data_IF_791887209977
#
_entry.id   IF_791887209977
#
_cell.length_a   1.000
_cell.length_b   1.000
_cell.length_c   1.000
_cell.angle_alpha   90.00
_cell.angle_beta   90.00
_cell.angle_gamma   90.00
#
_symmetry.space_group_name_H-M   'P 1'
#
loop_
_entity.id
_entity.type
_entity.pdbx_description
1 polymer ?
#
# COMPACT_ATOMS: atom_id res chain seq x y z
N UNK A 1 1.64 36.55 53.66
CA UNK A 1 1.53 36.79 52.52
C UNK A 1 2.86 35.44 51.80
N UNK A 2 2.41 34.35 50.93
CA UNK A 2 3.55 33.30 50.84
C UNK A 2 4.22 33.77 49.72
N UNK A 3 5.66 33.13 48.97
CA UNK A 3 5.51 32.81 47.55
C UNK A 3 6.34 31.15 47.94
N UNK A 4 5.47 30.57 47.87
CA UNK A 4 5.09 28.89 48.03
C UNK A 4 5.16 28.31 45.89
N UNK A 5 5.06 30.09 45.35
CA UNK A 5 4.95 29.75 44.05
C UNK A 5 6.08 30.00 43.21
N UNK A 6 7.45 30.04 43.83
CA UNK A 6 8.24 30.51 42.61
C UNK A 6 8.88 29.39 42.26
N UNK A 7 8.25 27.96 42.80
CA UNK A 7 8.61 26.68 42.35
C UNK A 7 7.80 26.56 41.19
N UNK A 8 7.05 26.64 40.89
CA UNK A 8 5.63 26.76 39.74
C UNK A 8 5.62 26.55 38.65
N UNK A 9 6.99 26.93 37.48
CA UNK A 9 6.78 27.22 35.84
C UNK A 9 8.02 26.01 35.30
N UNK A 10 8.75 25.30 36.17
CA UNK A 10 9.84 24.51 35.42
C UNK A 10 9.41 22.88 35.26
N UNK A 11 8.37 22.56 36.00
CA UNK A 11 7.52 21.30 35.29
C UNK A 11 6.25 21.14 34.42
N UNK A 12 6.17 21.70 33.49
CA UNK A 12 5.67 21.18 32.65
C UNK A 12 5.33 21.53 31.30
N UNK A 13 6.48 21.99 30.90
CA UNK A 13 7.48 21.97 29.30
C UNK A 13 7.69 20.87 28.95
N UNK A 14 7.49 19.56 29.49
CA UNK A 14 8.24 18.15 28.79
C UNK A 14 7.39 18.49 27.20
N UNK A 15 7.83 18.97 26.16
CA UNK A 15 7.16 18.35 24.56
C UNK A 15 7.53 17.00 24.52
N UNK A 16 6.10 16.53 24.82
CA UNK A 16 6.37 14.85 24.43
C UNK A 16 6.04 15.07 22.97
N UNK A 17 7.25 14.90 22.09
CA UNK A 17 7.48 14.44 20.77
C UNK A 17 5.96 13.70 20.30
N UNK A 18 4.86 13.68 19.58
CA UNK A 18 3.91 12.46 19.37
C UNK A 18 4.72 11.84 18.61
N UNK A 19 5.00 10.36 19.43
CA UNK A 19 5.69 9.45 17.93
C UNK A 19 4.64 8.46 17.90
N UNK A 20 4.00 9.02 16.15
CA UNK A 20 3.05 7.78 15.99
C UNK A 20 4.10 6.51 15.76
N UNK A 21 3.63 5.40 16.77
CA UNK A 21 3.86 4.58 16.98
C UNK A 21 2.85 3.49 16.13
N UNK A 22 3.97 2.89 15.13
CA UNK A 22 3.81 2.12 14.23
C UNK A 22 2.87 1.20 14.60
N UNK A 23 1.75 0.33 14.58
CA UNK A 23 0.95 -0.78 15.06
C UNK A 23 1.62 -1.95 14.78
N UNK A 24 1.67 -2.72 15.04
CA UNK A 24 2.46 -4.33 14.89
C UNK A 24 1.05 -4.60 14.45
N UNK A 25 1.62 -5.77 13.08
CA UNK A 25 0.51 -6.85 12.25
C UNK A 25 -0.25 -7.31 12.98
N UNK A 26 0.17 -7.69 14.72
CA UNK A 26 -0.76 -8.49 15.38
C UNK A 26 -1.62 -7.35 15.77
N UNK A 27 -1.53 -6.61 16.65
CA UNK A 27 -2.45 -5.46 16.70
C UNK A 27 -3.31 -4.69 15.70
N UNK A 28 -2.35 -5.20 14.95
CA UNK A 28 -3.80 -4.64 13.25
C UNK A 28 -4.66 -5.46 13.48
N UNK A 29 -4.54 -6.94 13.32
CA UNK A 29 -5.28 -8.15 13.24
C UNK A 29 -6.13 -8.27 14.53
N UNK A 30 -6.10 -7.82 15.76
CA UNK A 30 -6.79 -7.17 16.76
C UNK A 30 -7.65 -6.76 16.95
N UNK A 31 -7.56 -5.36 15.49
CA UNK A 31 -8.57 -4.43 15.88
C UNK A 31 -9.60 -4.86 14.69
N UNK A 32 -9.31 -6.25 13.82
CA UNK A 32 -10.57 -6.47 12.93
C UNK A 32 -9.96 -6.09 11.66
N UNK A 33 -8.46 -6.09 11.53
CA UNK A 33 -7.94 -5.19 10.02
C UNK A 33 -7.19 -6.61 9.62
N UNK A 34 -6.94 -6.70 8.75
CA UNK A 34 -5.77 -7.75 8.31
C UNK A 34 -5.11 -7.15 7.17
N UNK A 35 -3.92 -6.61 7.70
CA UNK A 35 -3.25 -5.73 6.52
C UNK A 35 -2.90 -6.72 5.29
N UNK A 36 -3.06 -7.94 5.21
CA UNK A 36 -2.55 -8.47 3.92
C UNK A 36 -4.05 -8.66 3.12
N UNK A 37 -5.17 -8.51 3.34
CA UNK A 37 -6.49 -8.57 2.83
C UNK A 37 -7.09 -6.97 1.96
N UNK A 38 -6.35 -6.00 2.76
CA UNK A 38 -6.86 -4.38 2.52
C UNK A 38 -6.68 -4.41 1.15
N UNK A 39 -8.00 -4.41 0.16
CA UNK A 39 -7.92 -3.94 -0.94
C UNK A 39 -8.41 -2.37 -0.81
N UNK A 40 -7.95 -1.48 -1.43
CA UNK A 40 -7.79 -0.27 -1.41
C UNK A 40 -8.39 -0.06 -2.67
N UNK A 41 -9.86 0.34 -1.67
CA UNK A 41 -10.60 1.40 -3.62
C UNK A 41 -10.08 2.31 -3.56
N UNK A 42 -10.05 3.35 -2.60
CA UNK A 42 -9.68 4.89 -2.06
C UNK A 42 -8.46 5.14 -1.71
N UNK A 43 -7.12 5.16 -2.33
CA UNK A 43 -5.99 5.10 -1.97
C UNK A 43 -5.52 6.81 -1.67
N UNK A 44 -6.60 7.66 -2.43
CA UNK A 44 -6.00 9.08 -1.78
C UNK A 44 -6.59 9.89 -0.94
N UNK A 45 -7.37 8.79 -0.26
CA UNK A 45 -8.19 8.67 1.08
C UNK A 45 -7.03 8.71 2.31
N UNK A 46 -6.36 7.33 2.15
CA UNK A 46 -5.22 7.22 3.28
C UNK A 46 -4.23 8.43 3.46
N UNK A 47 -3.85 9.62 2.62
CA UNK A 47 -3.30 10.31 2.84
C UNK A 47 -4.27 11.13 4.31
N UNK A 48 -5.45 11.27 4.26
CA UNK A 48 -6.34 11.59 5.25
C UNK A 48 -6.17 11.14 6.63
N UNK A 49 -5.66 10.24 6.57
CA UNK A 49 -5.62 9.16 7.66
C UNK A 49 -4.16 9.17 8.47
N UNK A 50 -2.90 9.60 7.59
CA UNK A 50 -1.41 9.68 7.63
C UNK A 50 -1.03 7.74 6.90
N UNK A 51 -2.31 7.26 6.46
CA UNK A 51 -1.58 5.74 6.00
C UNK A 51 -0.47 6.29 4.98
N UNK A 52 -0.37 6.95 4.00
CA UNK A 52 0.18 7.05 2.76
C UNK A 52 1.65 5.84 2.87
N UNK A 53 2.18 5.33 3.57
CA UNK A 53 2.98 4.55 3.39
C UNK A 53 2.57 2.82 2.80
N UNK A 54 1.33 3.05 3.27
CA UNK A 54 0.50 1.58 2.79
C UNK A 54 0.27 1.91 1.45
N UNK A 55 0.65 3.01 0.44
CA UNK A 55 0.20 3.08 -1.51
C UNK A 55 1.36 2.14 -1.94
N UNK A 56 3.08 2.04 -1.32
CA UNK A 56 3.75 1.51 -1.83
C UNK A 56 3.93 0.14 -2.19
N UNK A 57 3.00 -0.79 -1.41
CA UNK A 57 2.80 -1.89 -0.97
C UNK A 57 1.83 -2.49 -1.97
N UNK A 58 0.97 -1.66 -3.53
CA UNK A 58 0.92 -1.83 -4.12
C UNK A 58 1.21 -2.16 -5.43
N UNK A 59 0.72 -3.35 -6.24
CA UNK A 59 1.44 -3.54 -7.38
C UNK A 59 1.83 -2.40 -8.51
N UNK A 60 0.20 -2.09 -8.45
CA UNK A 60 0.07 -1.04 -9.88
C UNK A 60 0.64 0.45 -9.33
N UNK A 61 0.45 0.80 -7.84
CA UNK A 61 0.67 2.19 -7.59
C UNK A 61 2.34 2.06 -7.44
N UNK A 62 2.72 1.46 -6.65
CA UNK A 62 3.92 1.07 -5.55
C UNK A 62 5.31 1.38 -7.11
N UNK A 63 6.49 1.02 -6.61
CA UNK A 63 7.52 0.91 -7.96
C UNK A 63 7.78 -0.59 -8.03
N UNK A 64 6.61 -1.80 -7.49
CA UNK A 64 7.01 -3.32 -7.95
C UNK A 64 6.54 -3.40 -9.47
N UNK A 65 5.59 -2.69 -9.93
CA UNK A 65 5.58 -3.08 -11.57
C UNK A 65 6.83 -2.57 -12.43
N UNK A 66 7.12 -1.21 -12.13
CA UNK A 66 8.42 -1.06 -12.90
C UNK A 66 9.58 -1.75 -12.64
N UNK A 67 9.74 -2.90 -12.76
CA UNK A 67 10.47 -4.01 -12.69
C UNK A 67 10.21 -4.67 -13.92
N UNK A 68 9.41 -4.63 -14.53
CA UNK A 68 8.92 -5.15 -15.82
C UNK A 68 8.92 -4.33 -17.03
N UNK A 69 9.62 -3.89 -17.64
CA UNK A 69 10.09 -3.14 -18.65
C UNK A 69 8.70 -2.83 -19.79
N UNK A 70 8.31 -4.45 -20.16
CA UNK A 70 7.76 -4.76 -20.98
C UNK A 70 5.80 -4.87 -20.32
N UNK A 71 5.77 -4.52 -19.51
CA UNK A 71 4.20 -4.32 -18.77
C UNK A 71 3.51 -3.06 -18.78
N UNK A 72 2.58 -2.97 -19.64
CA UNK A 72 1.71 -2.17 -19.83
C UNK A 72 0.05 -2.14 -18.88
N UNK A 73 0.20 -1.07 -18.20
CA UNK A 73 -1.21 -1.32 -17.32
C UNK A 73 -1.86 0.05 -17.97
N UNK A 74 -3.02 -0.39 -18.11
CA UNK A 74 -4.07 0.48 -18.98
C UNK A 74 -5.40 0.47 -17.92
N UNK A 75 -5.91 2.13 -17.44
CA UNK A 75 -7.05 1.98 -16.33
C UNK A 75 -8.40 2.05 -17.41
N UNK A 76 -8.75 1.19 -17.51
CA UNK A 76 -10.62 1.82 -18.20
C UNK A 76 -11.43 1.11 -17.38
N UNK A 77 -12.46 1.95 -16.94
CA UNK A 77 -13.38 2.40 -16.00
C UNK A 77 -14.49 1.49 -16.22
N UNK A 78 -14.94 0.58 -15.41
CA UNK A 78 -16.10 -0.31 -15.15
C UNK A 78 -15.49 -1.47 -15.43
N UNK A 79 -14.51 -2.20 -15.82
CA UNK A 79 -13.81 -3.26 -16.04
C UNK A 79 -13.20 -3.75 -14.64
N UNK A 80 -13.14 -5.26 -14.72
CA UNK A 80 -12.23 -5.92 -13.99
C UNK A 80 -10.82 -5.80 -14.10
N UNK A 81 -10.06 -6.26 -13.18
CA UNK A 81 -8.60 -6.09 -13.34
C UNK A 81 -8.60 -7.34 -14.17
N UNK A 82 -7.66 -7.35 -15.05
CA UNK A 82 -7.36 -8.63 -16.52
C UNK A 82 -5.84 -8.24 -17.28
N UNK A 83 -5.50 -9.49 -17.35
CA UNK A 83 -4.05 -9.48 -17.17
C UNK A 83 -3.80 -10.24 -19.02
N UNK A 84 -3.20 -9.45 -20.21
CA UNK A 84 -3.34 -9.80 -21.36
C UNK A 84 -1.94 -9.74 -21.56
N UNK A 85 -1.87 -11.24 -22.57
CA UNK A 85 -0.55 -11.57 -23.09
C UNK A 85 -0.50 -11.31 -24.52
N UNK A 86 0.71 -10.96 -24.69
CA UNK A 86 0.46 -10.75 -26.20
C UNK A 86 1.56 -11.38 -26.45
N UNK A 87 1.84 -12.01 -28.02
CA UNK A 87 3.08 -11.98 -28.59
C UNK A 87 3.64 -10.83 -29.21
N UNK A 88 4.97 -11.28 -30.13
CA UNK A 88 5.61 -10.28 -31.04
C UNK A 88 4.84 -9.35 -31.72
N UNK A 89 3.85 -10.06 -32.10
CA UNK A 89 2.82 -8.91 -33.13
C UNK A 89 1.93 -8.05 -32.52
N UNK A 90 1.97 -7.84 -31.20
CA UNK A 90 0.79 -7.45 -30.17
C UNK A 90 0.09 -7.76 -30.15
N UNK A 91 -0.63 -8.74 -30.97
CA UNK A 91 -2.11 -9.57 -30.66
C UNK A 91 -1.86 -10.78 -29.32
N UNK A 92 -3.20 -10.61 -28.61
CA UNK A 92 -3.50 -11.06 -27.48
C UNK A 92 -3.58 -12.50 -27.44
N UNK A 93 -2.68 -13.10 -27.04
CA UNK A 93 -2.62 -14.58 -27.29
C UNK A 93 -3.21 -15.24 -26.08
N UNK A 94 -3.45 -14.50 -25.11
CA UNK A 94 -4.11 -15.25 -23.49
C UNK A 94 -5.00 -13.71 -22.63
N UNK A 95 -5.45 -14.35 -22.23
CA UNK A 95 -6.42 -13.44 -20.96
C UNK A 95 -6.84 -13.71 -20.01
N UNK A 96 -6.53 -13.67 -18.84
CA UNK A 96 -6.65 -13.84 -17.32
C UNK A 96 -7.40 -13.31 -16.19
N UNK A 97 -8.53 -13.67 -15.52
CA UNK A 97 -9.29 -12.35 -14.51
C UNK A 97 -7.75 -12.52 -13.11
N UNK A 98 -7.42 -11.63 -12.95
CA UNK A 98 -6.58 -11.56 -11.77
C UNK A 98 -7.32 -11.07 -10.89
N UNK A 99 -8.69 -11.11 -10.93
CA UNK A 99 -9.32 -10.00 -9.73
C UNK A 99 -8.75 -10.30 -8.23
N UNK A 100 -9.00 -12.15 -8.08
CA UNK A 100 -8.55 -11.94 -7.04
C UNK A 100 -6.66 -12.45 -6.50
N UNK A 101 -5.95 -12.25 -7.27
CA UNK A 101 -5.00 -12.18 -7.09
C UNK A 101 -4.18 -11.24 -5.88
N UNK A 102 -3.42 -11.82 -5.12
CA UNK A 102 -2.32 -11.12 -4.23
C UNK A 102 -1.34 -10.47 -5.13
N UNK A 103 -0.62 -9.34 -4.74
CA UNK A 103 0.49 -8.98 -5.53
C UNK A 103 1.76 -9.75 -5.09
N UNK A 104 2.09 -10.67 -4.74
CA UNK A 104 2.83 -11.87 -4.62
C UNK A 104 2.44 -13.02 -5.73
N UNK A 105 1.40 -13.06 -5.86
CA UNK A 105 0.45 -14.06 -7.08
C UNK A 105 1.16 -13.09 -8.27
N UNK A 106 0.93 -11.82 -8.12
CA UNK A 106 1.10 -11.05 -9.71
C UNK A 106 2.61 -11.32 -10.40
N UNK A 107 3.61 -10.68 -8.87
CA UNK A 107 5.01 -11.02 -9.15
C UNK A 107 5.28 -12.24 -9.71
N UNK A 108 4.79 -13.25 -8.46
CA UNK A 108 5.64 -14.58 -9.37
C UNK A 108 5.30 -14.70 -10.69
N UNK A 109 3.52 -14.77 -10.74
CA UNK A 109 3.47 -15.17 -12.66
C UNK A 109 4.30 -14.03 -13.58
N UNK A 110 4.58 -12.96 -13.23
CA UNK A 110 5.17 -12.12 -14.27
C UNK A 110 6.94 -12.08 -13.98
N UNK A 111 7.16 -12.82 -12.79
CA UNK A 111 8.75 -13.06 -13.40
C UNK A 111 8.99 -14.34 -13.82
N UNK A 112 8.53 -15.53 -13.88
CA UNK A 112 8.21 -16.51 -14.89
C UNK A 112 8.00 -16.19 -16.10
N UNK A 113 6.96 -15.35 -16.27
CA UNK A 113 6.57 -15.14 -18.12
C UNK A 113 7.41 -14.05 -18.64
N UNK A 114 8.19 -13.16 -17.97
CA UNK A 114 8.70 -11.63 -18.40
C UNK A 114 10.19 -11.39 -18.14
N UNK A 115 10.46 -12.73 -17.02
CA UNK A 115 11.78 -12.37 -16.82
C UNK A 115 12.97 -13.44 -16.97
N UNK A 116 12.05 -14.35 -17.97
CA UNK A 116 12.46 -15.69 -18.36
C UNK A 116 13.38 -15.88 -19.57
#
# INVERSE_FOLDING_TARGET
MNPMYLFGCFMSVIITSIVGEKLTDNECNQLGYNPAELFCSRCLELTKFELDNLKDSSFIRGDKSKKYSNLKIKFVRGILPILKLLNEHHDVVDELNIQKWDTDTIEEFLDQHLLS
#
